data_IF_275362232569
#
_entry.id   IF_275362232569
#
_cell.length_a   1.000
_cell.length_b   1.000
_cell.length_c   1.000
_cell.angle_alpha   90.00
_cell.angle_beta   90.00
_cell.angle_gamma   90.00
#
_symmetry.space_group_name_H-M   'P 1'
#
loop_
_entity.id
_entity.type
_entity.pdbx_description
1 polymer ?
#
# COMPACT_ATOMS: atom_id res chain seq x y z
N UNK A 1 32.51 -30.14 41.51
CA UNK A 1 31.13 -30.33 40.58
C UNK A 1 30.87 -28.64 40.50
N UNK A 2 31.00 -28.61 38.95
CA UNK A 2 30.49 -27.16 38.48
C UNK A 2 29.32 -26.96 37.18
N UNK A 3 28.49 -27.07 38.19
CA UNK A 3 27.13 -27.05 37.12
C UNK A 3 27.17 -26.25 36.10
N UNK A 4 27.19 -26.93 34.69
CA UNK A 4 27.01 -25.97 33.32
C UNK A 4 26.04 -25.13 33.49
N UNK A 5 25.71 -24.12 33.87
CA UNK A 5 24.46 -23.09 33.22
C UNK A 5 24.21 -23.30 31.58
N UNK A 6 23.80 -24.16 30.87
CA UNK A 6 23.33 -24.13 29.78
C UNK A 6 22.52 -22.72 29.70
N UNK A 7 22.87 -21.84 28.75
CA UNK A 7 22.23 -20.45 28.73
C UNK A 7 21.36 -20.31 26.98
N UNK A 8 19.88 -21.36 27.31
CA UNK A 8 19.77 -21.32 25.80
C UNK A 8 19.67 -19.97 25.08
N UNK A 9 20.74 -19.99 23.70
CA UNK A 9 20.31 -18.85 23.12
C UNK A 9 19.29 -19.20 22.37
N UNK A 10 18.00 -18.69 22.59
CA UNK A 10 16.70 -18.46 21.81
C UNK A 10 17.24 -17.41 21.03
N UNK A 11 17.37 -18.06 20.00
CA UNK A 11 17.36 -17.99 18.48
C UNK A 11 16.45 -16.87 18.28
N UNK A 12 16.69 -15.38 18.09
CA UNK A 12 15.77 -14.87 17.76
C UNK A 12 15.10 -14.91 16.24
N UNK A 13 13.57 -15.72 15.94
CA UNK A 13 13.40 -16.10 14.60
C UNK A 13 13.42 -14.11 13.68
N UNK A 14 14.31 -14.25 12.91
CA UNK A 14 14.60 -12.96 11.62
C UNK A 14 13.72 -13.32 11.36
N UNK A 15 12.35 -12.04 10.81
CA UNK A 15 11.09 -12.76 9.84
C UNK A 15 11.09 -11.47 9.58
N UNK A 16 10.05 -11.05 8.53
CA UNK A 16 9.72 -10.18 7.33
C UNK A 16 8.78 -9.40 8.56
N UNK A 17 8.68 -7.78 8.49
CA UNK A 17 8.20 -7.19 9.19
C UNK A 17 7.76 -5.70 8.90
N UNK A 18 6.87 -5.46 8.48
CA UNK A 18 6.74 -4.17 8.39
C UNK A 18 7.09 -3.15 9.14
N UNK A 19 6.95 -3.05 10.23
CA UNK A 19 7.79 -2.52 11.49
C UNK A 19 5.71 -1.51 11.98
N UNK A 20 5.92 -0.87 13.22
CA UNK A 20 4.30 0.07 13.67
C UNK A 20 4.46 0.91 12.56
N UNK A 21 5.10 1.34 11.74
CA UNK A 21 5.01 2.79 11.24
C UNK A 21 4.98 2.68 9.55
N UNK A 22 4.57 1.31 9.02
CA UNK A 22 4.41 1.13 7.74
C UNK A 22 3.53 0.41 7.44
N UNK A 23 2.59 0.20 6.10
CA UNK A 23 1.18 -0.65 5.77
C UNK A 23 1.65 -1.31 4.66
N UNK A 24 1.39 -2.60 4.51
CA UNK A 24 1.37 -3.47 3.40
C UNK A 24 0.75 -3.04 2.20
N UNK A 25 1.21 -2.85 0.93
CA UNK A 25 0.63 -2.11 -0.05
C UNK A 25 0.60 -2.99 -1.63
N UNK A 26 1.83 -4.11 -1.10
CA UNK A 26 2.33 -4.51 -2.35
C UNK A 26 2.63 -6.35 -1.93
N UNK A 27 2.07 -6.97 -2.84
CA UNK A 27 2.31 -8.67 -2.65
C UNK A 27 2.66 -9.04 -4.03
N UNK A 28 4.03 -9.48 -3.96
CA UNK A 28 4.39 -9.81 -5.36
C UNK A 28 5.08 -11.60 -4.96
N UNK A 29 4.27 -12.27 -6.26
CA UNK A 29 5.16 -13.57 -5.87
C UNK A 29 6.51 -13.66 -7.07
N UNK A 30 7.52 -14.30 -6.55
CA UNK A 30 8.98 -14.06 -7.42
C UNK A 30 8.29 -15.43 -8.65
N UNK A 31 9.23 -15.70 -9.49
CA UNK A 31 9.22 -16.44 -10.61
C UNK A 31 8.96 -17.88 -9.87
N UNK A 32 10.39 -17.84 -8.93
CA UNK A 32 10.01 -19.12 -8.25
C UNK A 32 9.08 -19.62 -7.04
N UNK A 33 8.27 -18.83 -7.13
CA UNK A 33 6.81 -19.11 -6.30
C UNK A 33 6.83 -18.27 -4.65
N UNK A 34 8.46 -17.58 -4.62
CA UNK A 34 8.71 -16.77 -3.32
C UNK A 34 7.99 -16.05 -3.45
N UNK A 35 7.26 -15.61 -1.82
CA UNK A 35 6.41 -14.42 -1.84
C UNK A 35 7.40 -13.19 -1.52
N UNK A 36 6.80 -11.86 -1.64
CA UNK A 36 7.50 -10.58 -2.15
C UNK A 36 6.35 -9.50 -0.95
N UNK A 37 6.75 -9.01 0.16
CA UNK A 37 6.21 -8.07 0.83
C UNK A 37 5.99 -6.68 0.57
N UNK A 38 5.79 -5.64 0.11
CA UNK A 38 6.27 -4.68 0.13
C UNK A 38 5.22 -3.78 1.26
N UNK A 39 6.33 -2.97 1.95
CA UNK A 39 5.30 -1.90 2.92
C UNK A 39 5.57 -0.49 2.34
N UNK A 40 4.72 0.46 2.76
CA UNK A 40 5.15 2.12 2.76
C UNK A 40 4.63 2.87 4.24
N UNK A 41 4.75 3.86 3.68
CA UNK A 41 4.55 4.71 4.80
C UNK A 41 3.78 6.37 4.28
N UNK A 42 2.47 5.83 3.96
CA UNK A 42 1.41 6.84 3.66
C UNK A 42 1.65 8.14 4.25
N UNK A 43 0.95 9.48 3.92
CA UNK A 43 1.10 10.82 4.69
C UNK A 43 0.02 10.79 6.17
N UNK A 44 -1.11 9.73 5.94
CA UNK A 44 -1.81 9.84 7.05
C UNK A 44 -1.14 8.60 8.09
N UNK A 45 -0.18 8.18 8.25
CA UNK A 45 0.24 6.72 8.73
C UNK A 45 1.83 7.55 9.15
N UNK A 46 2.48 6.55 10.15
CA UNK A 46 3.83 6.29 10.74
C UNK A 46 3.81 7.86 11.86
N UNK A 47 3.03 8.33 12.77
CA UNK A 47 3.63 9.47 13.05
C UNK A 47 3.26 9.28 14.31
N UNK A 48 4.10 9.91 15.21
CA UNK A 48 4.23 9.91 17.15
C UNK A 48 3.12 11.10 17.63
N UNK A 49 3.10 11.18 18.76
CA UNK A 49 1.95 12.16 19.55
C UNK A 49 3.18 13.61 19.10
N UNK A 50 4.71 13.44 18.94
CA UNK A 50 5.13 14.60 18.66
C UNK A 50 5.26 15.27 17.60
N UNK A 51 4.41 14.92 16.77
CA UNK A 51 3.99 15.01 15.14
C UNK A 51 5.71 14.90 14.34
N UNK A 52 6.01 13.78 14.91
CA UNK A 52 7.45 12.97 14.00
C UNK A 52 7.35 11.59 13.35
N UNK A 53 7.91 11.42 12.37
CA UNK A 53 7.67 10.19 11.54
C UNK A 53 8.78 8.96 12.62
N UNK A 54 8.08 8.27 12.98
CA UNK A 54 9.12 7.08 13.56
C UNK A 54 9.82 6.36 12.97
N UNK A 55 11.26 6.27 12.83
CA UNK A 55 12.15 5.95 12.35
C UNK A 55 11.96 4.16 12.46
N UNK A 56 11.30 3.39 12.94
CA UNK A 56 10.97 1.88 13.33
C UNK A 56 11.25 1.05 11.86
N UNK A 57 12.81 0.47 11.69
CA UNK A 57 13.06 0.15 10.40
C UNK A 57 12.16 -0.90 10.36
N UNK A 58 11.37 -1.13 9.48
CA UNK A 58 11.19 -2.12 8.70
C UNK A 58 11.92 -3.34 8.23
N UNK A 59 11.74 -4.70 8.54
CA UNK A 59 12.63 -5.42 8.85
C UNK A 59 12.75 -7.01 7.65
N UNK A 60 13.14 -7.19 6.83
CA UNK A 60 13.45 -8.21 5.66
C UNK A 60 13.84 -9.01 6.07
N UNK A 61 13.72 -10.46 5.91
CA UNK A 61 14.25 -11.80 5.72
C UNK A 61 15.22 -12.06 4.58
N UNK A 62 16.07 -12.37 4.24
CA UNK A 62 17.42 -12.90 3.15
C UNK A 62 17.25 -14.00 3.07
N UNK A 63 16.19 -14.49 1.75
CA UNK A 63 15.84 -16.52 1.21
C UNK A 63 16.89 -15.89 0.18
N UNK A 64 18.18 -17.01 0.33
CA UNK A 64 19.14 -16.85 -0.81
C UNK A 64 19.47 -15.53 -1.15
N UNK A 65 20.22 -14.98 -0.35
CA UNK A 65 20.53 -13.60 -0.71
C UNK A 65 19.83 -12.54 -1.21
N UNK A 66 18.12 -12.63 -1.22
CA UNK A 66 17.22 -11.99 -1.62
C UNK A 66 16.67 -11.28 -0.72
N UNK A 67 16.36 -10.31 -0.38
CA UNK A 67 14.97 -9.85 0.92
C UNK A 67 13.65 -10.21 0.47
N UNK A 68 12.56 -10.55 0.88
CA UNK A 68 11.69 -11.26 0.68
C UNK A 68 10.32 -10.14 1.17
N UNK A 69 10.84 -8.53 1.28
CA UNK A 69 10.05 -7.81 1.61
C UNK A 69 11.06 -6.80 1.09
N UNK A 70 10.55 -4.93 1.01
CA UNK A 70 10.81 -4.06 1.46
C UNK A 70 10.34 -2.94 1.26
N UNK A 71 11.08 -1.77 1.92
CA UNK A 71 10.45 -0.71 1.98
C UNK A 71 10.10 -0.01 0.60
N UNK A 72 9.26 0.86 0.62
CA UNK A 72 9.04 1.69 -0.68
C UNK A 72 9.84 2.66 -0.83
N UNK A 73 10.96 2.94 -2.02
CA UNK A 73 12.26 3.78 -2.07
C UNK A 73 11.81 5.50 -1.23
N UNK A 74 10.74 5.66 -1.85
CA UNK A 74 10.40 7.40 -1.26
C UNK A 74 10.27 7.55 0.40
N UNK A 75 9.83 6.32 0.68
CA UNK A 75 9.95 6.03 2.46
C UNK A 75 10.91 5.67 3.38
N UNK A 76 12.22 5.58 2.97
CA UNK A 76 13.44 5.14 3.23
C UNK A 76 14.19 6.28 4.08
N UNK A 77 13.83 7.29 3.02
CA UNK A 77 14.34 8.76 3.82
C UNK A 77 13.22 9.24 4.16
N UNK A 78 13.61 9.75 5.40
CA UNK A 78 12.22 10.83 6.32
C UNK A 78 12.51 11.99 5.67
N UNK A 79 11.43 12.43 5.05
CA UNK A 79 11.80 13.66 3.86
C UNK A 79 10.98 14.44 4.78
N UNK A 80 9.68 14.77 5.77
CA UNK A 80 9.01 15.62 6.78
C UNK A 80 9.51 15.75 7.89
N UNK A 81 10.14 16.14 8.54
CA UNK A 81 10.22 16.43 10.46
C UNK A 81 9.18 16.40 11.03
N UNK A 82 8.30 17.25 11.21
CA UNK A 82 7.46 17.74 11.99
C UNK A 82 5.64 17.83 11.20
N UNK A 83 4.88 17.33 12.03
CA UNK A 83 3.66 18.38 12.12
C UNK A 83 3.69 18.66 13.41
N UNK A 84 2.69 20.00 13.73
CA UNK A 84 2.65 20.35 14.67
C UNK A 84 2.14 19.65 16.22
N UNK A 85 2.80 20.02 17.29
CA UNK A 85 2.69 19.27 18.54
C UNK A 85 0.75 19.33 19.07
N UNK A 86 0.98 18.09 19.26
CA UNK A 86 -0.79 17.18 19.67
C UNK A 86 -1.27 16.95 18.66
N UNK A 87 -0.07 16.27 17.89
CA UNK A 87 -1.07 15.23 16.96
C UNK A 87 -0.89 13.64 17.55
N UNK A 88 -2.53 13.24 17.02
CA UNK A 88 -2.60 11.97 17.74
C UNK A 88 -2.44 10.74 16.85
N UNK A 89 -1.36 9.70 17.52
CA UNK A 89 -0.44 9.09 16.88
C UNK A 89 -1.81 7.60 16.19
N UNK A 90 -0.52 8.03 14.81
CA UNK A 90 -0.77 6.59 13.83
C UNK A 90 -0.15 6.01 13.15
N UNK A 91 0.07 4.41 14.87
CA UNK A 91 0.62 3.56 14.85
C UNK A 91 -0.17 2.47 14.85
N UNK A 92 0.51 1.14 14.47
CA UNK A 92 -0.41 -0.05 14.55
C UNK A 92 0.03 -0.86 15.21
N UNK A 93 -0.41 -1.37 16.41
CA UNK A 93 -0.23 -2.69 17.04
C UNK A 93 0.09 -4.30 16.65
N UNK A 94 0.90 -4.54 16.75
CA UNK A 94 1.69 -5.88 15.77
C UNK A 94 1.65 -6.74 16.53
N UNK A 95 1.19 -7.87 16.75
CA UNK A 95 1.08 -9.62 17.13
C UNK A 95 2.79 -9.56 17.41
N UNK A 96 3.27 -10.37 18.73
CA UNK A 96 4.71 -10.90 18.67
C UNK A 96 5.26 -12.35 17.50
N UNK A 97 4.04 -13.18 17.35
CA UNK A 97 4.29 -13.93 16.89
C UNK A 97 3.36 -14.43 15.19
N UNK A 98 3.99 -15.26 14.58
CA UNK A 98 3.64 -15.20 13.30
C UNK A 98 2.08 -17.04 13.30
N UNK A 99 1.18 -16.23 12.78
CA UNK A 99 -0.04 -17.79 12.90
C UNK A 99 -0.11 -18.06 10.93
N UNK A 100 -0.83 -19.04 11.17
CA UNK A 100 -1.04 -19.67 9.84
C UNK A 100 -2.33 -19.47 9.65
N UNK A 101 -3.48 -18.88 10.26
CA UNK A 101 -4.64 -18.76 9.70
C UNK A 101 -5.11 -17.36 8.75
N UNK A 102 -3.64 -16.97 8.63
CA UNK A 102 -4.06 -15.09 8.24
C UNK A 102 -4.49 -14.16 9.30
N UNK A 103 -4.93 -12.70 9.33
CA UNK A 103 -5.27 -11.64 9.56
C UNK A 103 -6.69 -11.41 9.99
N UNK A 104 -7.31 -11.63 11.24
CA UNK A 104 -8.86 -10.95 11.52
C UNK A 104 -9.19 -9.60 10.71
N UNK A 105 -10.29 -9.51 10.90
CA UNK A 105 -11.33 -7.82 11.03
C UNK A 105 -10.56 -6.77 11.74
N UNK A 106 -10.49 -6.03 11.14
CA UNK A 106 -9.34 -5.06 11.65
C UNK A 106 -8.47 -5.23 12.06
N UNK A 107 -7.89 -6.14 11.52
CA UNK A 107 -6.29 -6.06 10.89
C UNK A 107 -5.89 -6.22 9.96
N UNK A 108 -4.41 -6.42 9.35
CA UNK A 108 -3.32 -6.59 7.98
C UNK A 108 -2.21 -7.45 8.49
N UNK A 109 -1.70 -7.81 7.09
CA UNK A 109 -0.76 -8.59 7.37
C UNK A 109 0.68 -7.90 7.62
N UNK A 110 0.91 -7.44 8.55
CA UNK A 110 2.21 -7.14 9.03
C UNK A 110 3.47 -7.48 8.39
N UNK A 111 3.50 -8.48 8.51
CA UNK A 111 4.77 -9.48 8.38
C UNK A 111 4.83 -11.32 7.87
N UNK A 112 5.65 -11.54 6.76
CA UNK A 112 5.55 -13.11 6.79
C UNK A 112 6.62 -14.09 7.35
N UNK A 113 6.22 -14.89 7.95
CA UNK A 113 7.20 -15.91 8.12
C UNK A 113 8.48 -16.05 6.83
N UNK A 114 9.56 -16.18 7.02
CA UNK A 114 10.88 -16.83 5.84
C UNK A 114 10.01 -18.52 5.62
N UNK A 115 10.03 -18.34 4.31
CA UNK A 115 10.02 -19.49 3.50
C UNK A 115 11.23 -19.74 2.56
N UNK A 116 11.49 -20.80 3.18
CA UNK A 116 12.57 -21.64 2.64
C UNK A 116 12.40 -22.72 1.44
N UNK A 117 11.22 -22.96 1.50
CA UNK A 117 10.45 -23.51 0.39
C UNK A 117 9.16 -23.17 0.23
N UNK A 118 9.50 -22.24 -1.41
CA UNK A 118 8.09 -22.02 -2.21
C UNK A 118 6.66 -23.09 -1.91
N UNK A 119 7.19 -24.33 -2.20
CA UNK A 119 6.03 -25.27 -2.32
C UNK A 119 5.64 -25.77 -0.85
N UNK A 120 5.82 -24.96 0.08
CA UNK A 120 5.30 -25.79 1.40
C UNK A 120 3.95 -25.09 1.33
N UNK A 121 3.17 -25.68 1.80
CA UNK A 121 1.21 -25.60 1.86
C UNK A 121 1.42 -24.02 3.07
N UNK A 122 1.90 -23.83 3.73
CA UNK A 122 2.25 -23.11 5.20
C UNK A 122 2.58 -22.05 5.20
N UNK A 123 1.85 -20.17 4.81
CA UNK A 123 2.21 -19.10 5.25
C UNK A 123 2.10 -18.98 6.28
N UNK A 124 2.57 -18.87 7.16
CA UNK A 124 2.95 -17.91 8.16
C UNK A 124 2.90 -16.12 8.23
N UNK A 125 1.77 -15.64 8.62
CA UNK A 125 1.66 -14.66 8.75
C UNK A 125 2.11 -13.78 9.98
N UNK A 126 2.29 -12.40 10.43
CA UNK A 126 2.16 -11.66 11.18
C UNK A 126 1.43 -10.49 11.37
N UNK A 127 0.03 -10.38 12.42
CA UNK A 127 -1.26 -9.75 12.31
C UNK A 127 -0.61 -7.87 13.01
N UNK A 128 -0.94 -7.42 12.53
CA UNK A 128 -1.00 -5.85 13.06
C UNK A 128 -3.11 -5.01 12.64
N UNK A 129 -2.79 -4.82 13.94
CA UNK A 129 -3.70 -3.72 14.06
C UNK A 129 -4.13 -2.37 13.95
N UNK A 130 -4.84 -1.73 13.60
CA UNK A 130 -4.93 -0.30 13.81
C UNK A 130 -6.34 0.28 13.99
N UNK A 131 -7.10 1.26 14.70
CA UNK A 131 -8.02 1.75 14.87
C UNK A 131 -9.20 2.01 13.64
N UNK A 132 -8.44 2.85 12.22
CA UNK A 132 -9.16 3.11 11.56
C UNK A 132 -9.99 1.66 10.28
N UNK A 133 -8.94 0.43 10.43
CA UNK A 133 -8.92 -0.25 10.07
C UNK A 133 -10.60 -1.13 9.98
N UNK A 134 -11.16 -1.27 11.00
CA UNK A 134 -12.64 -1.85 11.17
C UNK A 134 -13.72 -1.21 10.58
N UNK A 135 -13.12 0.06 9.35
CA UNK A 135 -14.06 0.66 8.72
C UNK A 135 -13.67 0.70 7.03
N UNK A 136 -12.72 -0.08 7.29
CA UNK A 136 -11.95 -0.28 5.75
C UNK A 136 -12.82 -1.43 5.01
N UNK A 137 -13.02 -0.64 3.92
CA UNK A 137 -13.41 -1.46 2.79
C UNK A 137 -13.03 -2.50 1.66
N UNK A 138 -13.99 -3.30 1.45
CA UNK A 138 -13.18 -4.37 0.73
C UNK A 138 -12.93 -4.18 -0.76
N UNK A 139 -11.76 -4.24 -1.23
CA UNK A 139 -11.10 -3.94 -2.49
C UNK A 139 -12.00 -5.43 -3.67
N UNK A 140 -11.89 -6.47 -2.78
CA UNK A 140 -11.63 -7.38 -3.21
C UNK A 140 -10.19 -9.18 -3.14
N UNK A 141 -10.35 -9.49 -4.38
CA UNK A 141 -8.90 -11.06 -4.51
C UNK A 141 -8.33 -11.10 -5.29
N UNK A 142 -7.14 -10.43 -5.43
CA UNK A 142 -6.29 -10.90 -6.55
C UNK A 142 -5.66 -12.07 -6.50
N UNK A 143 -6.09 -13.07 -7.19
CA UNK A 143 -5.49 -14.39 -7.91
C UNK A 143 -4.34 -14.12 -8.16
N UNK A 144 -2.84 -14.65 -7.98
CA UNK A 144 -1.45 -14.65 -8.13
C UNK A 144 -0.86 -15.72 -8.62
N UNK A 145 -0.59 -15.57 -9.56
CA UNK A 145 0.74 -16.94 -10.07
C UNK A 145 1.95 -16.21 -9.82
N UNK A 146 3.10 -17.28 -10.01
CA UNK A 146 4.50 -16.74 -9.97
C UNK A 146 4.92 -15.89 -11.05
N UNK A 147 5.81 -14.64 -10.77
CA UNK A 147 6.21 -13.97 -11.80
C UNK A 147 4.85 -12.59 -11.82
N UNK A 148 3.59 -12.67 -11.23
CA UNK A 148 2.75 -11.81 -10.86
C UNK A 148 2.95 -10.82 -9.60
N UNK A 149 1.62 -9.58 -9.56
CA UNK A 149 1.78 -8.89 -7.92
C UNK A 149 0.99 -8.19 -8.27
N UNK A 150 0.38 -7.58 -7.26
CA UNK A 150 -1.00 -6.69 -7.13
C UNK A 150 -0.24 -5.43 -6.20
N UNK A 151 -0.57 -4.40 -6.54
CA UNK A 151 -0.12 -3.16 -6.32
C UNK A 151 -1.83 -2.46 -5.54
N UNK A 152 -1.54 -1.77 -4.39
CA UNK A 152 -2.55 -0.72 -3.95
C UNK A 152 -1.64 0.33 -3.59
N UNK A 153 -1.66 0.93 -2.57
CA UNK A 153 -0.93 2.43 -2.34
C UNK A 153 -1.82 3.32 -2.15
N UNK A 154 -1.63 4.46 -2.46
CA UNK A 154 -2.18 5.92 -2.30
C UNK A 154 -3.63 5.88 -2.85
N UNK A 155 -4.63 6.53 -2.89
CA UNK A 155 -5.95 6.97 -3.42
C UNK A 155 -6.24 8.30 -3.38
N UNK A 156 -5.54 9.27 -4.48
CA UNK A 156 -6.47 10.48 -4.87
C UNK A 156 -7.64 10.84 -5.46
N UNK A 157 -8.08 11.84 -5.00
CA UNK A 157 -9.42 12.21 -5.56
C UNK A 157 -9.07 13.71 -5.73
N UNK A 158 -9.35 14.16 -7.02
CA UNK A 158 -9.14 15.88 -7.34
C UNK A 158 -7.81 16.09 -6.56
N UNK A 159 -6.90 15.24 -7.13
CA UNK A 159 -4.97 15.47 -6.45
C UNK A 159 -5.32 14.80 -4.85
N UNK A 160 -6.25 15.11 -4.39
CA UNK A 160 -5.86 15.14 -2.84
C UNK A 160 -6.04 13.80 -2.40
N UNK A 161 -5.51 13.09 -1.44
CA UNK A 161 -5.35 11.77 -0.96
C UNK A 161 -6.41 11.86 0.21
N UNK A 162 -7.39 10.63 -0.27
CA UNK A 162 -8.24 9.89 0.31
C UNK A 162 -8.74 8.87 1.20
N UNK A 163 -7.64 7.50 0.54
CA UNK A 163 -7.55 6.64 1.16
C UNK A 163 -6.47 5.77 0.51
N UNK A 164 -6.24 4.86 1.28
CA UNK A 164 -5.10 4.16 1.05
C UNK A 164 -5.17 2.59 1.12
N UNK A 165 -5.46 1.68 -0.18
CA UNK A 165 -5.23 0.54 -0.62
C UNK A 165 -4.26 -0.58 -0.02
N UNK A 166 -4.47 -1.40 1.20
CA UNK A 166 -3.78 -2.03 1.56
C UNK A 166 -3.89 -3.99 1.49
N UNK A 167 -3.11 -4.58 1.53
CA UNK A 167 -2.97 -6.18 1.91
C UNK A 167 -3.02 -6.46 3.09
N UNK A 168 -4.40 -6.65 3.19
CA UNK A 168 -5.52 -7.22 4.45
C UNK A 168 -4.66 -8.47 4.79
N UNK A 169 -4.78 -9.48 3.84
CA UNK A 169 -4.72 -11.04 4.05
C UNK A 169 -4.30 -11.71 3.19
N UNK A 170 -3.72 -12.69 3.19
CA UNK A 170 -2.96 -13.69 2.14
C UNK A 170 -3.57 -14.66 2.31
N UNK A 171 -4.02 -15.96 1.53
CA UNK A 171 -3.80 -17.36 1.13
C UNK A 171 -3.18 -18.13 0.06
N UNK A 172 -2.28 -19.06 0.54
CA UNK A 172 -1.27 -19.78 -0.49
C UNK A 172 -2.23 -20.55 -0.30
N UNK A 173 -2.49 -21.24 -1.63
CA UNK A 173 -2.75 -22.73 -2.13
C UNK A 173 -1.69 -23.09 -2.83
N UNK A 174 -1.99 -24.73 -3.20
CA UNK A 174 -0.71 -25.51 -3.88
C UNK A 174 -1.87 -26.40 -4.32
N UNK A 175 -1.60 -25.84 -5.72
CA UNK A 175 -2.80 -26.34 -6.62
C UNK A 175 -2.50 -28.33 -7.11
N UNK A 176 -3.42 -29.00 -7.12
CA UNK A 176 -2.99 -30.91 -7.55
C UNK A 176 -1.57 -31.14 -8.66
N UNK A 177 -2.09 -29.94 -9.34
CA UNK A 177 -0.67 -29.85 -10.01
C UNK A 177 0.53 -29.42 -9.86
N UNK A 178 0.88 -28.64 -8.80
CA UNK A 178 2.01 -28.45 -7.95
C UNK A 178 1.91 -26.99 -8.61
N UNK A 179 1.11 -26.27 -8.80
CA UNK A 179 0.88 -24.66 -9.43
C UNK A 179 0.94 -24.19 -7.99
N UNK A 180 1.56 -23.06 -7.33
CA UNK A 180 1.24 -22.28 -6.85
C UNK A 180 0.74 -20.77 -6.79
N UNK A 181 -0.26 -20.75 -6.15
CA UNK A 181 -1.48 -19.64 -6.38
C UNK A 181 -1.73 -18.70 -4.88
N UNK A 182 -1.29 -17.99 -5.03
CA UNK A 182 -1.54 -16.57 -3.88
C UNK A 182 -3.19 -15.94 -4.18
N UNK A 183 -3.90 -15.82 -3.12
CA UNK A 183 -5.20 -15.07 -3.04
C UNK A 183 -4.90 -13.99 -1.92
N UNK A 184 -4.84 -12.82 -2.93
CA UNK A 184 -4.34 -11.56 -2.23
C UNK A 184 -5.95 -10.96 -1.63
N UNK A 185 -5.86 -10.39 -0.50
CA UNK A 185 -7.52 -9.70 0.21
C UNK A 185 -6.53 -8.08 0.14
N UNK A 186 -7.41 -8.05 -0.94
CA UNK A 186 -7.32 -5.81 -0.91
C UNK A 186 -8.32 -5.32 0.08
N UNK A 187 -7.58 -4.19 0.65
CA UNK A 187 -8.79 -3.88 1.53
C UNK A 187 -8.21 -1.78 1.47
N UNK A 188 -9.24 -1.19 1.50
CA UNK A 188 -9.37 0.69 1.28
C UNK A 188 -9.20 0.95 2.90
N UNK A 189 -8.41 1.89 3.49
CA UNK A 189 -8.67 2.39 4.44
C UNK A 189 -8.79 4.12 4.25
N UNK A 190 -9.28 4.69 5.28
CA UNK A 190 -9.43 6.40 4.82
C UNK A 190 -7.73 6.41 4.94
N UNK A 191 -7.63 7.74 4.03
CA UNK A 191 -6.33 7.99 4.68
C UNK A 191 -6.36 9.44 3.96
N UNK A 192 -6.20 10.40 4.78
CA UNK A 192 -6.31 12.03 4.29
C UNK A 192 -5.46 12.85 4.93
N UNK A 193 -5.27 13.39 3.67
CA UNK A 193 -3.78 14.44 3.97
C UNK A 193 -4.35 15.63 4.87
N UNK A 194 -4.15 16.19 5.93
CA UNK A 194 -4.47 17.09 6.95
C UNK A 194 -5.25 18.09 6.45
N UNK A 195 -4.54 18.73 5.58
CA UNK A 195 -5.15 20.02 4.93
C UNK A 195 -6.60 19.75 4.50
N UNK A 196 -6.76 18.33 4.16
CA UNK A 196 -8.24 18.11 3.90
C UNK A 196 -9.10 17.84 5.21
N UNK A 197 -8.66 17.73 6.57
CA UNK A 197 -9.47 17.09 7.60
C UNK A 197 -9.83 18.57 8.55
N UNK A 198 -9.35 19.54 7.77
CA UNK A 198 -9.28 21.28 8.64
C UNK A 198 -10.75 21.82 7.75
N UNK A 199 -11.16 21.29 6.68
CA UNK A 199 -12.14 21.21 5.80
C UNK A 199 -13.61 21.30 6.36
N UNK A 200 -13.33 20.28 7.05
CA UNK A 200 -14.66 19.16 7.50
C UNK A 200 -15.08 19.31 8.77
N UNK A 201 -14.05 20.12 9.40
CA UNK A 201 -14.75 20.53 10.22
C UNK A 201 -15.41 21.88 10.54
N UNK A 202 -14.50 22.92 9.94
CA UNK A 202 -15.65 24.14 9.55
C UNK A 202 -16.85 23.86 9.17
N UNK A 203 -16.94 23.03 8.44
CA UNK A 203 -18.38 22.98 7.45
C UNK A 203 -19.62 22.27 8.53
N UNK A 204 -19.20 21.80 10.01
CA UNK A 204 -20.00 21.06 10.61
C UNK A 204 -20.71 22.30 11.72
N UNK A 205 -19.77 23.25 12.19
CA UNK A 205 -20.03 24.55 12.99
C UNK A 205 -20.31 25.65 12.21
N UNK A 206 -20.96 26.07 10.94
CA UNK A 206 -21.45 27.21 11.05
C UNK A 206 -23.04 26.98 11.64
N UNK A 207 -22.72 27.55 12.62
CA UNK A 207 -24.17 27.89 13.36
C UNK A 207 -24.70 29.20 12.35
N UNK A 208 -25.73 29.14 11.84
CA UNK A 208 -26.22 29.97 11.65
C UNK A 208 -27.37 31.17 12.47
N UNK A 209 -26.97 32.28 12.66
CA UNK A 209 -27.25 33.52 14.09
C UNK A 209 -29.27 33.71 12.78
N UNK A 210 -29.95 33.12 13.75
CA UNK A 210 -31.52 33.63 13.22
C UNK A 210 -31.40 35.37 14.16
N UNK A 211 -32.45 36.09 13.38
CA UNK A 211 -32.63 37.37 14.03
C UNK A 211 -31.78 38.48 14.50
N UNK A 212 -32.04 39.54 14.10
CA UNK A 212 -33.10 40.91 14.08
C UNK A 212 -33.68 41.65 12.67
N UNK A 213 -35.29 41.77 13.54
CA UNK A 213 -35.87 42.40 12.52
C UNK A 213 -36.22 43.62 13.90
N UNK A 214 -36.11 44.89 12.39
CA UNK A 214 -37.09 46.01 12.85
C UNK A 214 -36.70 47.58 13.16
N UNK A 215 -36.31 48.51 12.47
CA UNK A 215 -36.73 49.89 13.29
C UNK A 215 -35.25 50.68 12.72
N UNK A 216 -34.91 51.31 11.25
CA UNK A 216 -35.95 52.01 10.50
C UNK A 216 -35.11 53.52 10.83
N UNK A 217 -34.36 54.60 9.88
CA UNK A 217 -34.61 55.86 9.63
C UNK A 217 -33.20 56.21 8.56
N UNK A 218 -34.11 56.24 6.97
CA UNK A 218 -33.71 57.31 5.78
C UNK A 218 -32.53 57.13 5.40
N UNK A 219 -32.16 57.71 4.02
CA UNK A 219 -31.03 57.42 2.95
C UNK A 219 -30.47 58.68 2.46
N UNK A 220 -29.13 58.52 2.45
CA UNK A 220 -28.73 59.85 1.52
C UNK A 220 -27.39 59.26 0.99
N UNK A 221 -27.20 59.10 -0.36
CA UNK A 221 -26.25 59.65 -1.27
C UNK A 221 -24.60 59.60 -1.22
N UNK A 222 -23.78 58.92 -1.37
CA UNK A 222 -22.76 59.17 -1.71
C UNK A 222 -22.38 57.70 -2.85
N UNK A 223 -21.54 58.75 -4.33
CA UNK A 223 -20.97 57.84 -5.88
C UNK A 223 -20.24 56.95 -5.29
N UNK A 224 -20.04 56.73 -6.16
CA UNK A 224 -18.70 55.19 -6.07
C UNK A 224 -17.68 56.42 -7.37
N UNK A 225 -16.50 55.58 -6.94
CA UNK A 225 -15.33 56.05 -7.57
C UNK A 225 -13.81 54.96 -7.19
N UNK A 226 -13.64 54.60 -8.77
CA UNK A 226 -12.65 54.09 -8.75
C UNK A 226 -12.25 52.38 -9.20
N UNK A 227 -12.24 51.99 -9.98
CA UNK A 227 -11.40 50.95 -10.43
C UNK A 227 -10.05 51.46 -10.38
N UNK A 228 -9.37 50.28 -10.16
CA UNK A 228 -8.02 50.34 -10.94
C UNK A 228 -7.44 48.85 -10.63
N UNK A 229 -7.93 48.40 -12.35
CA UNK A 229 -7.34 46.95 -12.57
C UNK A 229 -5.87 47.11 -12.61
N UNK A 230 -5.40 46.37 -11.94
CA UNK A 230 -3.48 46.11 -12.20
C UNK A 230 -3.37 44.52 -12.78
N UNK A 231 -3.69 44.73 -13.92
CA UNK A 231 -2.77 43.34 -15.33
C UNK A 231 -1.32 43.70 -14.50
N UNK A 232 -0.84 42.76 -14.36
CA UNK A 232 0.79 42.66 -14.39
C UNK A 232 1.05 41.65 -15.90
N UNK A 233 1.46 41.73 -16.73
CA UNK A 233 2.26 40.31 -17.74
C UNK A 233 2.90 39.22 -17.20
N UNK A 234 2.86 38.31 -17.99
CA UNK A 234 3.70 37.09 -18.38
C UNK A 234 4.62 37.93 -19.02
N UNK A 235 5.87 37.26 -18.72
CA UNK A 235 7.02 37.43 -19.44
C UNK A 235 7.86 36.17 -19.03
N UNK A 236 8.93 35.14 -20.04
CA UNK A 236 9.76 34.26 -20.32
C UNK A 236 9.75 32.92 -19.84
N UNK A 237 8.96 31.85 -20.72
CA UNK A 237 9.58 31.09 -21.32
C UNK A 237 11.56 30.99 -21.04
N UNK A 238 11.87 30.47 -20.77
CA UNK A 238 13.06 29.24 -21.65
C UNK A 238 13.18 28.36 -21.44
N UNK A 239 13.46 27.39 -22.44
CA UNK A 239 13.82 25.64 -22.17
C UNK A 239 15.03 25.42 -22.11
N UNK A 240 15.19 23.90 -21.47
CA UNK A 240 15.98 22.94 -21.28
C UNK A 240 15.77 21.92 -21.86
N UNK A 241 16.28 21.95 -23.28
CA UNK A 241 16.18 20.11 -24.15
C UNK A 241 16.51 19.24 -23.37
N UNK A 242 15.47 18.02 -23.00
CA UNK A 242 15.83 17.11 -22.61
C UNK A 242 16.13 15.80 -24.04
N UNK A 243 16.73 15.03 -24.27
CA UNK A 243 17.15 14.18 -25.34
C UNK A 243 16.29 13.12 -25.50
N UNK A 244 15.33 13.25 -26.81
CA UNK A 244 14.77 11.92 -26.81
C UNK A 244 15.31 10.62 -27.07
N UNK A 245 15.25 9.54 -26.52
CA UNK A 245 15.32 8.74 -26.30
C UNK A 245 14.12 7.61 -27.54
N UNK A 246 14.69 7.12 -28.50
CA UNK A 246 13.85 6.34 -29.50
C UNK A 246 13.91 4.96 -29.12
N UNK A 247 12.42 4.66 -28.54
CA UNK A 247 12.10 3.29 -28.06
C UNK A 247 12.01 2.78 -29.46
N UNK A 248 12.77 1.82 -29.74
CA UNK A 248 12.39 0.91 -30.81
C UNK A 248 11.74 -0.27 -31.30
N UNK A 249 10.93 -0.72 -32.07
CA UNK A 249 9.63 -1.35 -32.35
C UNK A 249 9.93 -2.66 -31.76
N UNK A 250 9.27 -3.73 -31.18
CA UNK A 250 9.93 -5.04 -31.10
C UNK A 250 10.17 -5.65 -32.64
N UNK A 251 10.47 -6.63 -32.93
CA UNK A 251 10.31 -7.65 -34.29
C UNK A 251 9.42 -8.14 -34.38
N UNK A 252 8.45 -8.43 -35.32
CA UNK A 252 7.15 -9.20 -35.06
C UNK A 252 7.20 -10.52 -34.45
N UNK A 253 6.18 -11.12 -33.96
CA UNK A 253 5.94 -12.57 -33.64
C UNK A 253 5.20 -12.95 -34.44
N UNK A 254 5.96 -13.92 -35.60
CA UNK A 254 5.36 -14.95 -36.34
C UNK A 254 4.53 -16.32 -35.35
N UNK A 255 3.33 -16.40 -35.26
CA UNK A 255 2.30 -17.90 -34.78
C UNK A 255 2.71 -18.75 -35.43
N UNK A 256 3.07 -19.87 -34.36
CA UNK A 256 3.60 -21.25 -34.64
C UNK A 256 2.38 -21.88 -35.29
N UNK A 257 2.14 -22.30 -36.79
CA UNK A 257 1.11 -23.17 -37.04
C UNK A 257 1.20 -24.26 -36.61
N UNK A 258 -0.07 -24.50 -35.97
CA UNK A 258 -0.55 -25.74 -35.19
C UNK A 258 0.05 -27.49 -36.32
N UNK A 259 0.29 -28.33 -35.76
CA UNK A 259 0.56 -29.65 -36.93
C UNK A 259 -1.00 -29.63 -37.22
N UNK A 260 -1.15 -30.24 -37.89
CA UNK A 260 -2.44 -31.23 -38.65
C UNK A 260 -2.04 -32.56 -38.36
N UNK A 261 -3.04 -32.94 -37.23
CA UNK A 261 -2.56 -34.59 -36.82
C UNK A 261 -4.33 -35.11 -37.69
N UNK A 262 -4.07 -35.32 -39.07
CA UNK A 262 -4.81 -36.27 -39.93
C UNK A 262 -4.80 -37.83 -39.59
N UNK A 263 -5.28 -38.27 -38.74
CA UNK A 263 -5.58 -39.76 -38.24
C UNK A 263 -5.98 -40.45 -39.36
N UNK A 264 -5.31 -41.31 -40.08
CA UNK A 264 -6.09 -42.30 -41.39
C UNK A 264 -5.55 -43.75 -40.67
N UNK A 265 -6.67 -44.24 -40.22
CA UNK A 265 -6.73 -46.07 -39.39
C UNK A 265 -6.95 -46.08 -40.62
N UNK A 266 -6.30 -47.37 -41.06
CA UNK A 266 -6.98 -48.69 -42.49
C UNK A 266 -6.68 -49.94 -41.38
N UNK A 267 -7.59 -49.97 -40.75
CA UNK A 267 -7.61 -51.56 -40.55
C UNK A 267 -8.02 -52.74 -41.90
N UNK A 268 -7.22 -53.43 -42.04
CA UNK A 268 -7.57 -54.67 -42.82
C UNK A 268 -7.64 -55.87 -41.94
N UNK A 269 -8.78 -56.51 -41.97
CA UNK A 269 -9.01 -57.68 -41.30
C UNK A 269 -8.79 -58.82 -42.38
N UNK A 270 -8.38 -60.11 -41.90
CA UNK A 270 -8.42 -61.48 -42.75
C UNK A 270 -9.13 -62.48 -42.77
N UNK A 271 -9.89 -62.80 -43.31
CA UNK A 271 -11.04 -64.32 -43.07
C UNK A 271 -12.31 -63.82 -43.41
#
# INVERSE_FOLDING_TARGET
MVPFLLLGLVGATVASFCGQAAVPFTFQVLRAGYPVLGCARPRCFGWTANGTRVADSAQFYRINGKEDGYLRRSDVLLRQPFKTQGFVPQLSSCETNYRQNGCDAGQWIGGLAPQSDAYSKTLQSRCCSYGPLFNSEDRGIAQLHPGQMVVGGEVTQSGRLVAFDYIANLNKIIADNGTIIYNVHVRRMQCLDEETASETITANNAIIPSAQRGLEKNPLDVAPSDIQLQTVQEHNAQALAAPTQVFGQPPGFQTPQLPNNSSGSSSQLPR
#
